data_IF_194655976978
#
_entry.id   IF_194655976978
#
_cell.length_a   1.000
_cell.length_b   1.000
_cell.length_c   1.000
_cell.angle_alpha   90.00
_cell.angle_beta   90.00
_cell.angle_gamma   90.00
#
_symmetry.space_group_name_H-M   'P 1'
#
loop_
_entity.id
_entity.type
_entity.pdbx_description
1 polymer ?
#
# COMPACT_ATOMS: atom_id res chain seq x y z
N UNK A 1 16.64 0.64 -11.66
CA UNK A 1 15.69 1.87 -12.06
C UNK A 1 15.88 2.58 -10.63
N UNK A 2 16.35 3.72 -10.46
CA UNK A 2 16.33 4.81 -8.94
C UNK A 2 15.09 4.64 -8.65
N UNK A 3 14.99 4.74 -7.40
CA UNK A 3 13.63 5.23 -6.83
C UNK A 3 13.52 6.86 -6.76
N UNK A 4 12.37 6.61 -7.01
CA UNK A 4 11.69 8.82 -7.43
C UNK A 4 10.93 8.66 -6.33
N UNK A 5 10.64 10.00 -5.33
CA UNK A 5 9.95 10.11 -4.39
C UNK A 5 8.71 10.33 -4.96
N UNK A 6 7.37 9.52 -4.30
CA UNK A 6 6.40 9.83 -4.12
C UNK A 6 5.57 10.54 -3.27
N UNK A 7 4.81 11.78 -3.87
CA UNK A 7 4.31 12.47 -2.63
C UNK A 7 2.57 12.03 -3.15
N UNK A 8 2.12 11.55 -1.74
CA UNK A 8 1.02 11.18 -1.71
C UNK A 8 -0.19 12.01 -0.20
N UNK A 9 -1.08 12.41 -0.32
CA UNK A 9 -2.03 12.79 0.84
C UNK A 9 -2.76 11.64 1.01
N UNK A 10 -2.82 11.35 2.99
CA UNK A 10 -3.39 9.97 3.18
C UNK A 10 -3.88 10.81 4.80
N UNK A 11 -4.70 9.92 5.49
CA UNK A 11 -5.24 10.23 6.77
C UNK A 11 -4.23 9.97 7.42
N UNK A 12 -3.75 10.46 8.77
CA UNK A 12 -3.07 10.66 9.57
C UNK A 12 -3.12 9.21 10.04
N UNK A 13 -4.02 8.84 10.71
CA UNK A 13 -4.24 7.72 11.53
C UNK A 13 -3.82 5.90 10.65
N UNK A 14 -4.38 6.58 9.21
CA UNK A 14 -4.15 5.79 8.52
C UNK A 14 -2.51 5.42 8.17
N UNK A 15 -1.69 6.26 7.76
CA UNK A 15 -0.33 6.79 7.47
C UNK A 15 0.76 6.26 9.20
N UNK A 16 0.00 5.84 10.18
CA UNK A 16 0.82 5.18 11.49
C UNK A 16 0.25 3.76 11.26
N UNK A 17 -1.02 3.62 10.76
CA UNK A 17 -0.94 2.11 10.72
C UNK A 17 -0.76 1.84 9.57
N UNK A 18 0.11 2.11 8.47
CA UNK A 18 0.78 1.71 7.28
C UNK A 18 2.10 1.61 7.67
N UNK A 19 2.38 2.15 8.89
CA UNK A 19 4.39 2.13 9.71
C UNK A 19 4.02 0.90 10.60
N UNK A 20 3.41 0.85 11.45
CA UNK A 20 2.71 -0.14 12.27
C UNK A 20 3.05 -1.66 11.40
N UNK A 21 2.44 -1.90 10.02
CA UNK A 21 2.13 -2.96 9.35
C UNK A 21 3.25 -3.04 8.48
N UNK A 22 3.72 -2.19 8.02
CA UNK A 22 5.19 -1.99 7.65
C UNK A 22 6.56 -2.74 8.46
N UNK A 23 6.44 -2.32 9.73
CA UNK A 23 7.32 -2.97 11.03
C UNK A 23 7.28 -4.69 11.34
N UNK A 24 5.86 -4.98 11.61
CA UNK A 24 5.24 -5.68 11.59
C UNK A 24 5.84 -7.27 10.75
N UNK A 25 5.39 -6.55 9.27
CA UNK A 25 6.19 -7.84 8.09
C UNK A 25 7.68 -7.44 7.91
N UNK A 26 8.36 -6.40 8.55
CA UNK A 26 9.83 -6.17 8.44
C UNK A 26 10.29 -6.00 7.64
N UNK A 27 9.46 -4.65 6.76
CA UNK A 27 9.85 -4.08 5.23
C UNK A 27 9.78 -2.17 5.79
N UNK A 28 10.29 -1.95 4.79
CA UNK A 28 9.78 -0.51 4.83
C UNK A 28 8.46 0.00 4.04
N UNK A 29 8.06 1.15 4.61
CA UNK A 29 6.62 1.46 4.28
C UNK A 29 6.59 1.67 2.75
N UNK A 30 8.02 2.32 1.83
CA UNK A 30 7.66 2.01 0.66
C UNK A 30 7.80 1.31 0.17
N UNK A 31 8.57 -0.14 0.83
CA UNK A 31 8.80 -1.52 -0.03
C UNK A 31 7.19 -2.05 0.12
N UNK A 32 6.22 -2.18 1.28
CA UNK A 32 5.28 -2.58 1.29
C UNK A 32 4.28 -1.51 -0.02
N UNK A 33 4.30 -0.77 -0.12
CA UNK A 33 3.46 0.58 -0.95
C UNK A 33 3.91 -0.17 -2.19
N UNK A 34 5.11 -0.13 -2.85
CA UNK A 34 5.74 -1.10 -4.04
C UNK A 34 5.28 -2.40 -4.17
N UNK A 35 4.62 -3.03 -3.74
CA UNK A 35 4.45 -4.47 -3.62
C UNK A 35 2.91 -4.47 -3.85
N UNK A 36 2.13 -3.40 -3.18
CA UNK A 36 0.83 -3.63 -3.33
C UNK A 36 0.78 -3.03 -4.79
N UNK A 37 1.17 -2.02 -5.16
CA UNK A 37 1.29 -1.43 -6.39
C UNK A 37 1.68 -2.42 -7.79
N UNK A 38 2.41 -2.81 -7.40
CA UNK A 38 2.70 -4.31 -8.30
C UNK A 38 1.70 -5.46 -8.48
N UNK A 39 1.49 -6.22 -7.30
CA UNK A 39 0.34 -6.93 -7.38
C UNK A 39 -1.07 -6.64 -7.94
N UNK A 40 -1.30 -5.26 -7.90
CA UNK A 40 -2.73 -4.22 -8.17
C UNK A 40 -2.40 -4.18 -10.39
N UNK A 41 -1.22 -4.26 -10.19
CA UNK A 41 -0.76 -3.96 -11.61
C UNK A 41 -0.42 -5.45 -12.41
N UNK A 42 -0.49 -6.45 -11.98
CA UNK A 42 -0.01 -7.75 -12.06
C UNK A 42 -1.53 -8.12 -12.20
N UNK A 43 -2.58 -8.15 -11.38
CA UNK A 43 -3.76 -8.36 -11.51
C UNK A 43 -4.88 -7.00 -10.72
N UNK A 44 -5.31 -6.79 -12.08
CA UNK A 44 -6.32 -5.48 -11.83
C UNK A 44 -7.69 -6.16 -10.35
N UNK A 45 -8.01 -7.58 -10.64
CA UNK A 45 -8.92 -8.11 -10.03
C UNK A 45 -9.03 -7.77 -8.62
N UNK A 46 -7.59 -7.30 -7.97
CA UNK A 46 -7.65 -7.08 -6.76
C UNK A 46 -7.83 -5.94 -6.35
N UNK A 47 -7.98 -4.79 -7.42
CA UNK A 47 -9.13 -3.43 -6.68
C UNK A 47 -10.15 -3.77 -7.31
N UNK A 48 -10.89 -4.77 -7.25
CA UNK A 48 -12.39 -5.13 -7.45
C UNK A 48 -12.96 -5.19 -5.97
N UNK A 49 -11.47 -6.74 -5.60
CA UNK A 49 -11.53 -7.00 -3.65
C UNK A 49 -11.55 -6.39 -2.68
N UNK A 50 -10.33 -5.33 -3.07
CA UNK A 50 -10.27 -4.21 -2.05
C UNK A 50 -11.88 -3.35 -2.05
N UNK A 51 -12.14 -3.29 -3.48
CA UNK A 51 -13.48 -2.10 -2.82
C UNK A 51 -14.23 -2.99 -2.53
N UNK A 52 -14.82 -4.52 -2.55
CA UNK A 52 -15.79 -5.04 -1.84
C UNK A 52 -15.16 -5.50 -0.29
N UNK A 53 -13.79 -5.48 -0.11
CA UNK A 53 -14.10 -5.30 1.86
C UNK A 53 -14.31 -3.89 2.33
N UNK A 54 -13.95 -2.91 1.42
CA UNK A 54 -14.24 -1.57 1.80
C UNK A 54 -15.75 -1.36 2.11
N UNK A 55 -16.47 -1.91 1.12
CA UNK A 55 -17.94 -1.50 1.23
C UNK A 55 -18.65 -2.14 2.12
N UNK A 56 -18.17 -2.31 3.34
CA UNK A 56 -18.88 -2.01 4.92
C UNK A 56 -19.93 -1.41 4.71
#
# INVERSE_FOLDING_TARGET
>A
MSKVPLNLSIDEKLKKTLKHIAIDEGVSASELVEEYIMAMKKNRSIIKAIKDINKV
#
